data_IF_348955186625
#
_entry.id   IF_348955186625
#
_cell.length_a   1.000
_cell.length_b   1.000
_cell.length_c   1.000
_cell.angle_alpha   90.00
_cell.angle_beta   90.00
_cell.angle_gamma   90.00
#
_symmetry.space_group_name_H-M   'P 1'
#
loop_
_entity.id
_entity.type
_entity.pdbx_description
1 polymer ?
#
# COMPACT_ATOMS: atom_id res chain seq x y z
N UNK A 1 -3.18 20.33 -2.36
CA UNK A 1 -4.53 20.23 -1.52
C UNK A 1 -4.82 19.38 -0.70
N UNK A 2 -5.30 19.50 0.37
CA UNK A 2 -5.71 18.29 1.38
C UNK A 2 -6.66 17.32 1.00
N UNK A 3 -5.92 16.35 1.30
CA UNK A 3 -6.65 14.88 1.00
C UNK A 3 -7.22 14.22 1.99
N UNK A 4 -6.21 14.51 3.20
CA UNK A 4 -6.85 13.58 4.45
C UNK A 4 -6.31 14.48 5.42
N UNK A 5 -7.28 14.69 6.44
CA UNK A 5 -7.53 15.56 7.97
C UNK A 5 -7.63 14.65 8.56
N UNK A 6 -6.76 14.34 9.86
CA UNK A 6 -6.79 13.58 11.13
C UNK A 6 -7.28 14.67 12.59
N UNK A 7 -8.07 14.66 12.90
CA UNK A 7 -8.30 15.74 13.72
C UNK A 7 -8.60 15.01 15.43
N UNK A 8 -7.73 15.24 16.34
CA UNK A 8 -7.87 14.87 17.93
C UNK A 8 -8.14 13.39 17.51
N UNK A 9 -7.26 12.55 16.83
CA UNK A 9 -7.70 11.07 17.13
C UNK A 9 -7.10 10.63 18.40
N UNK A 10 -8.12 9.75 18.67
CA UNK A 10 -7.90 8.73 19.94
C UNK A 10 -7.71 7.62 19.58
N UNK A 11 -6.82 6.50 19.45
CA UNK A 11 -7.16 4.74 19.53
C UNK A 11 -6.46 3.80 20.80
N UNK A 12 -7.10 3.21 21.45
CA UNK A 12 -6.02 1.87 22.20
C UNK A 12 -6.97 1.12 21.90
N UNK A 13 -6.13 0.06 22.43
CA UNK A 13 -6.35 -1.68 22.64
C UNK A 13 -5.98 -2.32 23.83
N UNK A 14 -7.46 -2.13 24.40
CA UNK A 14 -8.06 -3.02 25.75
C UNK A 14 -7.11 -1.80 26.08
N UNK A 15 -6.36 -2.25 27.33
CA UNK A 15 -5.33 -1.22 28.27
C UNK A 15 -4.21 0.14 27.63
N UNK A 16 -4.12 -0.61 26.59
CA UNK A 16 -2.76 0.73 25.66
C UNK A 16 -3.34 1.27 24.50
N UNK A 17 -2.67 3.03 24.94
CA UNK A 17 -3.09 4.12 24.54
C UNK A 17 -2.40 3.75 23.45
N UNK A 18 -2.61 4.09 22.08
CA UNK A 18 -2.03 3.89 20.63
C UNK A 18 -1.36 5.28 20.21
N UNK A 19 -2.46 6.35 20.36
CA UNK A 19 -2.87 7.70 19.96
C UNK A 19 -3.35 8.34 20.78
N UNK A 20 -3.11 9.34 21.61
CA UNK A 20 -3.91 10.70 22.33
C UNK A 20 -3.74 11.93 21.56
N UNK A 21 -5.08 12.34 21.26
CA UNK A 21 -5.50 13.49 20.83
C UNK A 21 -4.39 14.11 19.62
N UNK A 22 -4.07 12.77 18.67
CA UNK A 22 -3.33 13.55 17.31
C UNK A 22 -3.78 14.16 15.96
N UNK A 23 -2.87 14.88 15.91
CA UNK A 23 -4.03 15.64 14.56
C UNK A 23 -2.68 15.66 13.45
N UNK A 24 -2.76 15.72 12.04
CA UNK A 24 -2.44 15.88 11.22
C UNK A 24 -2.90 16.12 9.87
N UNK A 25 -2.57 16.38 8.60
CA UNK A 25 -2.64 16.17 7.51
C UNK A 25 -1.70 15.83 6.68
N UNK A 26 -2.61 15.12 5.52
CA UNK A 26 -2.04 14.64 4.30
C UNK A 26 -2.41 15.56 2.91
N UNK A 27 -1.19 15.85 2.29
CA UNK A 27 -1.64 17.11 1.16
C UNK A 27 -1.08 16.21 0.07
N UNK A 28 -2.07 16.91 -1.07
CA UNK A 28 -1.36 15.93 -2.32
C UNK A 28 -0.04 16.58 -3.05
N UNK A 29 0.65 15.17 -3.79
CA UNK A 29 2.02 15.06 -3.84
C UNK A 29 2.81 15.04 -2.66
N UNK A 30 2.56 15.09 -1.50
CA UNK A 30 3.15 14.12 -0.32
C UNK A 30 3.57 13.20 -0.38
N UNK A 31 5.14 12.78 0.06
CA UNK A 31 5.38 11.60 0.90
C UNK A 31 6.04 11.77 2.30
N UNK A 32 4.92 10.91 3.16
CA UNK A 32 5.38 10.91 4.81
C UNK A 32 5.96 9.71 4.42
N UNK A 33 7.15 9.30 5.68
CA UNK A 33 7.38 8.50 6.38
C UNK A 33 7.04 8.20 7.43
N UNK A 34 6.31 7.10 7.71
CA UNK A 34 5.43 6.61 9.57
C UNK A 34 6.86 5.69 9.64
N UNK A 35 7.94 6.71 11.09
CA UNK A 35 8.80 5.70 11.67
C UNK A 35 8.31 5.44 13.29
N UNK A 36 9.38 4.17 13.49
CA UNK A 36 8.55 4.26 14.92
C UNK A 36 8.85 2.43 15.19
N UNK A 37 8.88 2.24 16.50
CA UNK A 37 9.13 0.89 16.65
C UNK A 37 8.25 -0.11 16.51
N UNK A 38 8.68 -1.67 16.56
CA UNK A 38 7.31 -2.37 16.21
C UNK A 38 5.94 -2.37 17.33
N UNK A 39 5.07 -2.78 17.31
CA UNK A 39 3.87 -2.51 18.26
C UNK A 39 3.20 -0.76 18.55
N UNK A 40 4.07 0.01 18.12
CA UNK A 40 3.40 1.49 18.35
C UNK A 40 2.60 1.54 17.70
N UNK A 41 2.08 1.30 16.79
CA UNK A 41 0.35 1.54 16.06
C UNK A 41 0.51 1.94 14.65
N UNK A 42 1.98 2.28 14.17
CA UNK A 42 1.84 2.90 13.01
C UNK A 42 0.97 2.08 11.93
N UNK A 43 0.73 0.46 11.66
CA UNK A 43 -0.25 0.15 10.85
C UNK A 43 -1.80 0.18 11.28
N UNK A 44 -1.87 0.19 12.66
CA UNK A 44 -3.55 1.00 13.09
C UNK A 44 -3.50 2.21 12.57
N UNK A 45 -2.32 3.27 12.32
CA UNK A 45 -2.82 4.82 12.22
C UNK A 45 -2.97 4.36 10.30
N UNK A 46 -2.49 3.65 9.59
CA UNK A 46 -2.24 3.61 8.48
C UNK A 46 -3.52 3.16 8.08
N UNK A 47 -4.39 2.07 8.70
CA UNK A 47 -5.50 1.21 8.18
C UNK A 47 -6.35 2.35 8.45
N UNK A 48 -6.44 3.38 9.82
CA UNK A 48 -7.38 4.56 10.14
C UNK A 48 -7.94 5.27 8.94
N UNK A 49 -6.18 5.45 8.60
CA UNK A 49 -5.93 6.82 7.33
C UNK A 49 -6.58 6.01 6.30
N UNK A 50 -6.42 4.83 6.06
CA UNK A 50 -7.08 4.33 4.41
C UNK A 50 -8.72 3.89 4.61
N UNK A 51 -9.29 3.92 5.88
CA UNK A 51 -10.79 3.89 6.47
C UNK A 51 -11.26 2.40 6.39
N UNK A 52 -9.78 1.33 6.70
CA UNK A 52 -9.87 -0.17 7.02
C UNK A 52 -10.58 -0.24 8.84
N UNK A 53 -9.98 0.73 9.72
CA UNK A 53 -10.58 0.44 10.92
C UNK A 53 -10.48 2.23 11.43
N UNK A 54 -11.79 1.69 12.47
CA UNK A 54 -12.31 3.26 12.89
C UNK A 54 -11.25 3.77 14.35
N UNK A 55 -11.23 4.92 14.58
CA UNK A 55 -10.76 5.22 15.70
C UNK A 55 -12.09 5.25 16.75
N UNK A 56 -11.38 5.58 17.78
CA UNK A 56 -12.09 5.59 19.04
C UNK A 56 -12.57 7.00 19.39
N UNK A 57 -11.83 7.98 19.06
CA UNK A 57 -12.45 9.25 19.05
C UNK A 57 -11.79 10.48 18.00
N UNK A 58 -12.43 11.29 17.69
CA UNK A 58 -11.69 12.23 16.61
C UNK A 58 -12.32 11.93 15.44
N UNK A 59 -11.47 12.72 14.45
CA UNK A 59 -12.24 12.94 12.90
C UNK A 59 -11.10 12.43 11.98
N UNK A 60 -11.56 11.81 11.42
CA UNK A 60 -11.06 11.50 9.92
C UNK A 60 -11.72 11.84 8.72
N UNK A 61 -11.41 13.24 7.85
CA UNK A 61 -11.87 13.81 7.11
C UNK A 61 -11.13 13.47 5.93
N UNK A 62 -11.94 12.48 4.91
CA UNK A 62 -11.37 12.08 3.38
C UNK A 62 -11.91 12.87 2.37
N UNK A 63 -11.15 13.30 1.20
CA UNK A 63 -11.26 14.20 0.26
C UNK A 63 -12.33 13.67 -0.41
N UNK A 64 -13.85 14.15 -1.10
CA UNK A 64 -14.32 13.44 -2.13
C UNK A 64 -13.80 12.98 -2.89
N UNK A 65 -14.44 11.54 -2.70
CA UNK A 65 -14.04 10.16 -4.05
C UNK A 65 -12.66 10.52 -4.12
N UNK A 66 -12.00 10.50 -3.16
CA UNK A 66 -10.24 10.15 -2.94
C UNK A 66 -10.20 8.76 -2.65
N UNK A 67 -9.59 8.03 -3.61
CA UNK A 67 -9.24 6.58 -4.35
C UNK A 67 -8.19 6.14 -3.47
N UNK A 68 -8.18 5.40 -2.54
CA UNK A 68 -7.33 4.56 -1.52
C UNK A 68 -6.89 3.57 -1.62
N UNK A 69 -5.19 2.91 -2.03
CA UNK A 69 -4.66 1.64 -2.26
C UNK A 69 -4.04 1.51 -0.72
N UNK A 70 -4.51 0.33 -0.31
CA UNK A 70 -3.67 -0.18 0.97
C UNK A 70 -2.91 -1.46 1.00
N UNK A 71 -1.26 -1.07 0.76
CA UNK A 71 -0.47 -2.46 0.82
C UNK A 71 -0.51 -2.92 2.41
N UNK A 72 -0.97 -4.09 2.38
CA UNK A 72 -0.87 -4.87 3.74
C UNK A 72 0.56 -5.24 4.23
N UNK A 73 0.95 -5.01 5.65
CA UNK A 73 2.37 -6.24 6.03
C UNK A 73 1.89 -7.42 5.13
N UNK A 74 0.99 -8.21 5.25
CA UNK A 74 0.42 -9.46 4.73
C UNK A 74 -0.58 -9.36 3.87
N UNK A 75 0.23 -10.16 2.76
CA UNK A 75 -0.95 -9.83 1.70
C UNK A 75 -1.71 -10.84 1.51
N UNK A 76 -2.78 -10.92 1.18
CA UNK A 76 -3.95 -12.03 1.04
C UNK A 76 -3.90 -11.99 -0.40
N UNK A 77 -3.97 -13.09 -0.64
CA UNK A 77 -4.76 -13.57 -2.36
C UNK A 77 -5.65 -14.48 -2.35
N UNK A 78 -6.86 -14.53 -3.37
CA UNK A 78 -7.83 -15.54 -3.52
C UNK A 78 -7.14 -17.34 -3.56
N UNK A 79 -7.57 -18.33 -3.10
CA UNK A 79 -8.01 -19.12 -3.40
C UNK A 79 -7.14 -19.99 -4.63
N UNK A 80 -6.43 -20.07 -5.33
CA UNK A 80 -6.42 -20.89 -6.30
C UNK A 80 -5.93 -19.85 -7.55
N UNK A 81 -5.40 -18.80 -7.14
CA UNK A 81 -5.50 -17.77 -8.07
C UNK A 81 -3.95 -17.63 -8.46
N UNK A 82 -3.22 -18.01 -9.71
CA UNK A 82 -2.29 -17.86 -10.24
C UNK A 82 -1.16 -15.99 -9.81
N UNK A 83 -0.47 -16.00 -9.88
CA UNK A 83 0.21 -14.37 -9.92
C UNK A 83 -0.25 -13.18 -10.54
N UNK A 84 -0.32 -13.73 -11.90
CA UNK A 84 -0.77 -12.97 -13.03
C UNK A 84 -2.79 -12.53 -12.21
N UNK A 85 -3.11 -13.47 -12.61
CA UNK A 85 -4.65 -13.29 -12.03
C UNK A 85 -4.76 -12.99 -10.71
N UNK A 86 -4.20 -13.36 -9.57
CA UNK A 86 -4.14 -11.96 -8.45
C UNK A 86 -3.81 -10.55 -8.58
N UNK A 87 -3.28 -10.45 -9.85
CA UNK A 87 -2.70 -8.50 -9.83
C UNK A 87 -3.92 -8.32 -11.18
N UNK A 88 -4.58 -9.14 -11.50
CA UNK A 88 -5.52 -8.56 -12.80
C UNK A 88 -6.66 -8.66 -11.81
N UNK A 89 -7.24 -9.17 -11.09
CA UNK A 89 -8.22 -9.50 -10.17
C UNK A 89 -8.38 -7.74 -9.61
N UNK A 90 -7.12 -7.42 -8.66
CA UNK A 90 -7.10 -6.21 -7.97
C UNK A 90 -7.24 -5.29 -8.59
N UNK A 91 -6.76 -5.05 -10.06
CA UNK A 91 -6.76 -4.15 -10.79
C UNK A 91 -8.10 -3.91 -11.51
N UNK A 92 -9.17 -5.31 -11.26
CA UNK A 92 -10.26 -5.41 -12.65
C UNK A 92 -11.16 -3.94 -12.37
N UNK A 93 -11.00 -2.92 -11.83
CA UNK A 93 -12.09 -1.87 -11.93
C UNK A 93 -10.95 -0.64 -12.39
N UNK A 94 -10.11 -0.61 -12.41
CA UNK A 94 -8.98 0.21 -12.93
C UNK A 94 -9.54 0.70 -14.41
N UNK A 95 -9.76 1.94 -14.48
CA UNK A 95 -10.17 2.22 -16.04
C UNK A 95 -9.24 3.12 -16.85
N UNK A 96 -8.14 2.93 -16.64
CA UNK A 96 -7.33 4.20 -17.61
C UNK A 96 -6.79 2.98 -18.31
N UNK A 97 -7.37 1.69 -18.21
CA UNK A 97 -6.26 0.61 -19.55
C UNK A 97 -7.42 0.44 -20.50
N UNK A 98 -7.07 0.90 -21.44
CA UNK A 98 -8.60 0.64 -22.65
C UNK A 98 -8.61 -0.48 -22.99
N UNK A 99 -8.00 -2.08 -22.95
CA UNK A 99 -7.98 -3.23 -22.81
C UNK A 99 -7.77 -4.25 -21.85
N UNK A 100 -8.01 -5.35 -21.52
CA UNK A 100 -7.24 -6.30 -20.64
C UNK A 100 -6.45 -6.69 -20.92
N UNK A 101 -5.63 -6.63 -22.17
CA UNK A 101 -4.61 -7.29 -22.89
C UNK A 101 -3.24 -5.81 -22.87
N UNK A 102 -4.12 -4.87 -22.77
CA UNK A 102 -2.80 -3.68 -22.07
C UNK A 102 -2.70 -3.73 -20.45
N UNK A 103 -3.83 -3.84 -20.09
CA UNK A 103 -3.25 -4.16 -17.99
C UNK A 103 -2.91 -5.38 -18.13
N UNK A 104 -2.90 -6.46 -18.67
CA UNK A 104 -2.44 -7.80 -18.60
C UNK A 104 -0.55 -7.93 -18.83
N UNK A 105 -0.04 -6.82 -20.15
CA UNK A 105 1.26 -6.67 -20.61
C UNK A 105 1.65 -5.93 -19.66
N UNK A 106 1.24 -4.62 -18.78
CA UNK A 106 1.27 -3.59 -17.61
C UNK A 106 1.65 -4.50 -16.49
N UNK A 107 0.79 -5.56 -16.36
CA UNK A 107 1.17 -6.60 -14.85
C UNK A 107 2.41 -7.57 -15.17
N UNK A 108 2.45 -7.78 -16.34
CA UNK A 108 3.75 -8.89 -16.61
C UNK A 108 5.24 -8.13 -16.43
N UNK A 109 5.21 -6.78 -17.49
CA UNK A 109 5.91 -5.36 -16.70
C UNK A 109 6.39 -4.97 -15.12
N UNK A 110 5.22 -5.14 -14.64
CA UNK A 110 5.58 -4.46 -13.06
C UNK A 110 6.17 -5.55 -12.86
N UNK A 111 5.31 -7.17 -12.74
CA UNK A 111 6.00 -8.01 -11.78
C UNK A 111 7.48 -8.87 -12.40
N UNK A 112 7.62 -8.23 -13.28
CA UNK A 112 9.15 -8.53 -13.97
C UNK A 112 10.36 -7.77 -13.32
N UNK A 113 9.45 -6.25 -13.26
CA UNK A 113 10.57 -5.27 -12.46
C UNK A 113 10.96 -5.45 -11.33
N UNK A 114 9.95 -5.92 -10.42
CA UNK A 114 9.51 -6.79 -9.09
C UNK A 114 10.40 -8.03 -8.87
N UNK A 115 11.35 -8.47 -9.99
CA UNK A 115 11.76 -10.11 -9.59
C UNK A 115 11.35 -11.18 -9.60
N UNK A 116 9.42 -11.19 -10.20
CA UNK A 116 8.78 -11.97 -10.24
C UNK A 116 8.35 -12.49 -11.53
N UNK A 117 8.93 -13.16 -12.42
CA UNK A 117 9.12 -13.76 -13.56
C UNK A 117 7.60 -15.43 -14.17
N UNK A 118 7.60 -15.91 -12.93
CA UNK A 118 6.81 -17.12 -13.24
C UNK A 118 5.43 -16.70 -12.43
N UNK A 119 4.46 -16.02 -13.84
CA UNK A 119 3.36 -15.13 -13.37
C UNK A 119 2.22 -16.25 -13.64
N UNK A 120 2.16 -17.43 -14.06
CA UNK A 120 1.78 -18.63 -13.97
C UNK A 120 1.76 -19.38 -12.61
N UNK A 121 2.40 -19.49 -11.65
CA UNK A 121 2.67 -19.96 -10.24
C UNK A 121 1.63 -19.40 -9.64
N UNK A 122 1.31 -20.26 -8.71
CA UNK A 122 -0.04 -20.28 -7.62
C UNK A 122 0.71 -19.52 -6.48
N UNK A 123 -0.46 -18.54 -6.14
CA UNK A 123 -0.10 -17.47 -5.12
C UNK A 123 0.15 -18.26 -3.94
N UNK A 124 -0.42 -19.80 -3.96
CA UNK A 124 -0.04 -20.04 -2.53
C UNK A 124 1.39 -20.56 -2.46
N UNK A 125 2.15 -21.02 -3.43
CA UNK A 125 3.77 -21.00 -3.31
C UNK A 125 4.80 -19.95 -3.13
N UNK A 126 3.92 -18.97 -3.37
CA UNK A 126 5.06 -18.19 -2.92
C UNK A 126 5.68 -18.04 -1.55
N UNK A 127 6.60 -17.35 -1.30
CA UNK A 127 7.64 -17.07 -0.11
C UNK A 127 6.78 -15.57 0.16
N UNK A 128 6.89 -15.42 1.37
CA UNK A 128 6.42 -14.62 2.06
C UNK A 128 6.63 -13.45 1.09
N UNK A 129 8.35 -12.99 1.13
CA UNK A 129 8.78 -12.14 0.13
C UNK A 129 8.57 -11.74 -1.00
N UNK A 130 8.05 -12.74 -2.04
CA UNK A 130 7.53 -12.50 -3.10
C UNK A 130 6.13 -12.25 -3.41
N UNK A 131 4.90 -13.13 -2.38
CA UNK A 131 4.03 -12.42 -1.65
C UNK A 131 3.54 -10.92 -1.79
N UNK A 132 4.71 -10.15 -1.08
CA UNK A 132 4.94 -8.81 -1.15
C UNK A 132 4.82 -8.19 -2.51
N UNK A 133 6.26 -8.92 -2.74
CA UNK A 133 6.17 -8.01 -4.44
C UNK A 133 5.05 -8.05 -5.48
N UNK A 134 4.46 -8.88 -5.39
CA UNK A 134 3.10 -9.69 -6.42
C UNK A 134 2.09 -8.11 -5.69
N UNK A 135 1.81 -8.47 -4.65
CA UNK A 135 0.59 -6.97 -3.94
C UNK A 135 1.59 -5.69 -4.10
N UNK A 136 2.55 -5.60 -3.58
CA UNK A 136 3.05 -4.34 -4.23
C UNK A 136 3.39 -3.63 -5.60
N UNK A 137 3.74 -4.93 -7.04
CA UNK A 137 3.12 -4.97 -8.19
C UNK A 137 1.29 -4.36 -8.39
N UNK A 138 0.90 -5.14 -7.67
CA UNK A 138 -1.05 -4.73 -8.18
C UNK A 138 -0.99 -3.34 -7.38
N UNK A 139 -0.78 -2.71 -6.61
CA UNK A 139 -1.07 -1.51 -5.40
C UNK A 139 -0.47 -0.55 -6.69
N UNK A 140 0.92 -0.49 -7.27
CA UNK A 140 1.67 0.17 -8.35
C UNK A 140 0.91 0.72 -9.34
N UNK A 141 0.46 -0.63 -9.84
CA UNK A 141 -0.37 -0.64 -11.42
C UNK A 141 -1.85 0.24 -11.26
N UNK A 142 -2.50 0.64 -9.66
CA UNK A 142 -3.46 1.54 -9.48
C UNK A 142 -3.07 3.06 -9.81
N UNK A 143 -4.35 3.66 -10.42
CA UNK A 143 -4.23 5.16 -10.20
C UNK A 143 -4.93 5.91 -8.88
N UNK A 144 -4.28 5.78 -7.63
CA UNK A 144 -4.98 5.71 -6.69
C UNK A 144 -4.03 7.06 -6.08
N UNK A 145 -4.82 7.91 -5.54
CA UNK A 145 -4.92 9.36 -5.04
C UNK A 145 -3.64 9.27 -4.13
N UNK A 146 -3.94 8.16 -3.15
CA UNK A 146 -2.94 7.93 -2.02
C UNK A 146 -2.67 6.67 -2.06
N UNK A 147 -1.46 6.53 -2.34
CA UNK A 147 -1.09 5.18 -2.01
C UNK A 147 -0.22 4.58 -0.37
N UNK A 148 -0.86 4.04 0.06
CA UNK A 148 -0.55 3.45 1.75
C UNK A 148 0.27 2.24 2.18
N UNK A 149 1.48 2.71 2.42
CA UNK A 149 1.91 1.22 2.39
C UNK A 149 3.37 1.13 3.47
N UNK A 150 2.44 -0.58 4.23
CA UNK A 150 2.69 -0.62 5.55
C UNK A 150 3.85 -1.55 5.36
N UNK A 151 4.88 -1.08 5.58
CA UNK A 151 6.35 -2.34 5.59
C UNK A 151 6.50 -2.56 4.76
N UNK A 152 6.85 -1.94 3.19
CA UNK A 152 6.83 -2.29 1.98
C UNK A 152 8.35 -2.81 1.37
N UNK A 153 9.31 -2.44 2.49
CA UNK A 153 10.49 -2.84 2.36
C UNK A 153 10.90 -4.33 3.11
N UNK A 154 10.85 -4.08 4.14
CA UNK A 154 10.77 -5.75 5.05
C UNK A 154 11.40 -6.95 4.20
N UNK A 155 11.90 -6.94 3.02
CA UNK A 155 11.78 -8.35 2.05
C UNK A 155 12.43 -7.91 0.84
N UNK A 156 12.37 -6.15 0.19
CA UNK A 156 12.82 -5.76 -0.69
C UNK A 156 14.30 -5.37 -0.34
N UNK A 157 15.20 -6.53 -1.17
CA UNK A 157 16.65 -6.53 -1.27
C UNK A 157 17.35 -5.05 -1.74
N UNK A 158 18.42 -4.49 -0.71
CA UNK A 158 18.74 -3.11 -1.04
C UNK A 158 18.62 -2.24 -2.23
N UNK A 159 18.75 -3.23 -3.82
CA UNK A 159 19.04 -3.05 -4.85
C UNK A 159 17.59 -2.60 -5.56
N UNK A 160 16.76 -2.98 -4.64
CA UNK A 160 14.89 -2.68 -5.11
C UNK A 160 14.58 -1.66 -4.86
N UNK A 161 14.97 -1.06 -3.79
CA UNK A 161 14.34 0.23 -2.95
C UNK A 161 14.78 1.41 -3.89
N UNK A 162 15.52 1.53 -4.73
CA UNK A 162 15.79 2.49 -5.98
C UNK A 162 14.63 2.80 -7.02
N UNK A 163 13.97 1.33 -7.33
CA UNK A 163 13.57 1.45 -8.38
C UNK A 163 12.12 1.76 -8.16
N UNK A 164 11.59 2.62 -6.72
CA UNK A 164 10.27 3.02 -6.79
C UNK A 164 10.51 4.20 -7.60
N UNK A 165 9.10 4.64 -8.33
CA UNK A 165 9.26 6.23 -8.84
C UNK A 165 9.07 7.00 -7.43
N UNK A 166 9.80 7.58 -7.47
CA UNK A 166 9.78 9.30 -6.82
C UNK A 166 10.60 9.30 -6.04
N UNK A 167 12.01 8.52 -6.12
CA UNK A 167 13.42 9.26 -5.45
C UNK A 167 14.08 10.11 -6.29
N UNK A 168 14.63 11.09 -5.67
CA UNK A 168 15.92 11.91 -6.43
C UNK A 168 16.54 11.44 -5.72
N UNK A 169 18.27 10.60 -6.36
CA UNK A 169 19.12 10.61 -5.97
C UNK A 169 19.36 12.00 -5.67
N UNK A 170 20.34 11.71 -3.96
CA UNK A 170 20.99 12.82 -2.79
C UNK A 170 20.01 13.20 -2.63
N UNK A 171 19.87 12.79 -1.04
CA UNK A 171 19.94 13.24 0.26
C UNK A 171 20.03 12.00 1.13
N UNK A 172 20.83 11.81 1.53
CA UNK A 172 21.38 11.28 3.06
C UNK A 172 23.22 11.73 3.45
N UNK A 173 22.94 12.37 4.24
CA UNK A 173 24.33 12.69 4.86
C UNK A 173 24.86 10.93 5.55
#
# INVERSE_FOLDING_TARGET
>A
MNRVTIEHLTKSYTERLLFDDTSFSINEGEKIGLIGVNGTGKSTLLKIVAGLEDADSGSVVRGRSLYIRYLSQIPEFAEGDTVLESVMRENAGETHYSSADEMQATAKSMLNKLGIIEHDALTSTLSGGQRKRVALASVLMSTADLLILDEPTNHLDSGMAESLPGRPADDYP
#
